data_IF_331315299302
#
_entry.id   IF_331315299302
#
_cell.length_a   1.000
_cell.length_b   1.000
_cell.length_c   1.000
_cell.angle_alpha   90.00
_cell.angle_beta   90.00
_cell.angle_gamma   90.00
#
_symmetry.space_group_name_H-M   'P 1'
#
loop_
_entity.id
_entity.type
_entity.pdbx_description
1 polymer ?
#
# COMPACT_ATOMS: atom_id res chain seq x y z
N UNK A 1 47.10 -20.28 -28.17
CA UNK A 1 45.91 -21.47 -27.87
C UNK A 1 45.13 -21.20 -26.58
N UNK A 2 46.35 -21.24 -25.29
CA UNK A 2 45.99 -21.42 -24.22
C UNK A 2 45.03 -20.34 -23.65
N UNK A 3 45.77 -19.16 -23.62
CA UNK A 3 44.82 -17.88 -23.28
C UNK A 3 43.46 -17.78 -23.68
N UNK A 4 43.66 -18.17 -24.98
CA UNK A 4 42.21 -17.48 -25.73
C UNK A 4 41.31 -18.86 -25.24
N UNK A 5 41.38 -20.25 -24.84
CA UNK A 5 41.00 -21.20 -24.39
C UNK A 5 40.41 -20.41 -22.50
N UNK A 6 41.00 -20.39 -21.98
CA UNK A 6 40.75 -19.66 -20.70
C UNK A 6 39.53 -18.90 -20.83
N UNK A 7 39.88 -17.43 -21.91
CA UNK A 7 39.08 -16.90 -22.17
C UNK A 7 37.76 -17.04 -22.15
N UNK A 8 37.91 -18.24 -23.22
CA UNK A 8 36.18 -18.42 -24.05
C UNK A 8 35.73 -19.29 -22.84
N UNK A 9 36.44 -20.23 -21.81
CA UNK A 9 35.63 -20.69 -20.34
C UNK A 9 35.07 -19.68 -19.60
N UNK A 10 35.88 -18.76 -19.66
CA UNK A 10 35.44 -17.36 -18.35
C UNK A 10 33.97 -17.42 -18.65
N UNK A 11 34.03 -16.51 -20.31
CA UNK A 11 33.04 -16.02 -21.16
C UNK A 11 31.84 -17.13 -20.88
N UNK A 12 31.98 -17.92 -21.43
CA UNK A 12 31.09 -19.28 -21.08
C UNK A 12 30.17 -19.39 -19.28
N UNK A 13 31.15 -19.29 -18.29
CA UNK A 13 31.09 -19.69 -16.98
C UNK A 13 30.30 -18.32 -16.83
N UNK A 14 30.73 -16.92 -17.32
CA UNK A 14 29.70 -15.67 -16.97
C UNK A 14 28.12 -16.09 -17.99
N UNK A 15 28.53 -16.58 -18.73
CA UNK A 15 27.06 -16.17 -19.95
C UNK A 15 26.01 -17.10 -18.80
N UNK A 16 26.59 -18.51 -18.55
CA UNK A 16 25.68 -19.39 -17.64
C UNK A 16 25.08 -18.56 -16.34
N UNK A 17 25.98 -17.75 -15.52
CA UNK A 17 25.20 -17.45 -14.16
C UNK A 17 24.40 -16.59 -14.53
N UNK A 18 24.83 -15.87 -15.51
CA UNK A 18 23.44 -14.46 -15.65
C UNK A 18 22.43 -15.56 -16.69
N UNK A 19 22.84 -16.29 -17.35
CA UNK A 19 21.29 -16.85 -17.52
C UNK A 19 20.49 -17.75 -16.36
N UNK A 20 21.22 -18.46 -15.28
CA UNK A 20 20.92 -18.77 -13.90
C UNK A 20 20.13 -18.03 -13.48
N UNK A 21 20.62 -16.29 -13.32
CA UNK A 21 20.00 -15.30 -12.20
C UNK A 21 18.97 -14.68 -12.82
N UNK A 22 18.98 -14.41 -14.27
CA UNK A 22 17.30 -14.41 -15.53
C UNK A 22 16.45 -15.08 -15.21
N UNK A 23 16.92 -16.39 -14.76
CA UNK A 23 15.48 -17.38 -14.92
C UNK A 23 14.97 -17.50 -13.16
N UNK A 24 16.14 -17.54 -12.44
CA UNK A 24 15.75 -17.04 -11.29
C UNK A 24 14.74 -15.65 -11.35
N UNK A 25 15.34 -14.38 -11.38
CA UNK A 25 14.69 -13.75 -11.64
C UNK A 25 13.05 -13.69 -12.03
N UNK A 26 13.01 -14.63 -13.38
CA UNK A 26 11.62 -14.38 -14.01
C UNK A 26 10.87 -15.90 -13.70
N UNK A 27 11.04 -16.66 -12.50
CA UNK A 27 10.25 -17.58 -11.52
C UNK A 27 9.70 -16.73 -10.43
N UNK A 28 10.94 -15.42 -9.56
CA UNK A 28 9.92 -15.12 -8.82
C UNK A 28 8.73 -13.76 -9.10
N UNK A 29 8.79 -13.35 -10.62
CA UNK A 29 8.06 -12.55 -11.15
C UNK A 29 6.84 -13.48 -11.55
N UNK A 30 6.94 -14.73 -11.68
CA UNK A 30 6.02 -15.57 -11.88
C UNK A 30 5.20 -16.74 -10.72
N UNK A 31 5.55 -16.79 -9.77
CA UNK A 31 5.32 -17.14 -8.31
C UNK A 31 4.89 -15.73 -7.64
N UNK A 32 5.40 -14.62 -7.97
CA UNK A 32 4.51 -13.53 -7.43
C UNK A 32 4.19 -12.63 -8.50
N UNK A 33 2.91 -12.90 -8.80
CA UNK A 33 2.58 -12.45 -10.19
C UNK A 33 1.83 -11.07 -9.80
N UNK A 34 2.55 -9.99 -9.87
CA UNK A 34 1.42 -8.81 -9.79
C UNK A 34 0.56 -9.19 -10.23
N UNK A 35 -0.45 -8.74 -10.11
CA UNK A 35 -1.77 -8.90 -11.13
C UNK A 35 -1.80 -7.95 -12.17
N UNK A 36 -1.01 -8.47 -13.11
CA UNK A 36 -0.73 -7.71 -14.58
C UNK A 36 -2.01 -7.90 -15.35
N UNK A 37 -3.04 -7.07 -14.44
CA UNK A 37 -4.15 -6.38 -14.99
C UNK A 37 -3.39 -5.78 -15.59
N UNK A 38 -3.78 -5.41 -17.73
CA UNK A 38 -3.19 -4.59 -18.33
C UNK A 38 -3.47 -2.69 -18.24
N UNK A 39 -4.21 -2.74 -17.40
CA UNK A 39 -5.00 -1.99 -17.04
C UNK A 39 -4.86 -1.72 -15.05
N UNK A 40 -3.51 -1.29 -15.08
CA UNK A 40 -3.30 -1.07 -13.45
C UNK A 40 -2.72 0.28 -13.34
N UNK A 41 -3.92 0.92 -13.38
CA UNK A 41 -4.03 2.76 -13.12
C UNK A 41 -3.26 3.46 -12.48
N UNK A 42 -2.38 4.54 -12.55
CA UNK A 42 -1.81 4.64 -11.15
C UNK A 42 -2.76 5.95 -10.64
N UNK A 43 -3.57 6.02 -9.48
CA UNK A 43 -4.02 6.75 -8.64
C UNK A 43 -2.94 7.88 -7.65
N UNK A 44 -3.58 8.96 -7.87
CA UNK A 44 -2.94 10.24 -6.63
C UNK A 44 -3.85 10.22 -5.26
N UNK A 45 -2.88 10.75 -4.59
CA UNK A 45 -3.66 10.85 -3.28
C UNK A 45 -4.56 11.21 -2.95
N UNK A 46 -5.26 11.81 -3.56
CA UNK A 46 -7.03 12.30 -3.40
C UNK A 46 -8.16 10.79 -4.13
N UNK A 47 -7.76 10.09 -5.11
CA UNK A 47 -7.96 8.51 -5.31
C UNK A 47 -7.61 7.77 -4.56
N UNK A 48 -6.88 7.61 -3.45
CA UNK A 48 -6.14 6.97 -3.00
C UNK A 48 -6.73 6.97 -1.62
N UNK A 49 -7.38 7.98 -0.96
CA UNK A 49 -8.09 8.18 0.32
C UNK A 49 -9.32 7.68 -0.65
N UNK A 50 -10.37 7.62 -1.85
CA UNK A 50 -11.56 7.64 -1.64
C UNK A 50 -11.96 5.93 -1.89
N UNK A 51 -10.71 5.72 -2.54
CA UNK A 51 -10.44 4.48 -2.68
C UNK A 51 -10.44 2.89 -1.28
N UNK A 52 -9.50 3.86 -0.11
CA UNK A 52 -9.15 3.47 0.51
C UNK A 52 -10.52 3.74 2.31
N UNK A 53 -11.03 4.50 1.38
CA UNK A 53 -11.99 5.02 2.46
C UNK A 53 -11.63 5.37 4.03
N UNK A 54 -10.30 6.55 3.56
CA UNK A 54 -9.88 6.64 4.93
C UNK A 54 -9.16 8.14 5.06
N UNK A 55 -9.12 9.25 6.14
CA UNK A 55 -8.96 10.32 6.18
C UNK A 55 -7.58 10.57 5.20
N UNK A 56 -7.47 12.03 4.98
CA UNK A 56 -5.92 12.17 4.55
C UNK A 56 -4.99 11.98 5.56
N UNK A 57 -4.93 12.24 6.80
CA UNK A 57 -3.95 12.38 7.58
C UNK A 57 -3.94 10.72 8.15
N UNK A 58 -4.60 9.90 7.97
CA UNK A 58 -4.23 8.28 8.17
C UNK A 58 -3.89 7.95 6.86
N UNK A 59 -4.03 8.41 5.71
CA UNK A 59 -3.10 7.77 4.40
C UNK A 59 -1.57 8.27 4.72
N UNK A 60 -1.32 9.74 4.77
CA UNK A 60 -0.33 10.36 5.14
C UNK A 60 0.48 9.66 6.73
N UNK A 61 -0.64 8.98 7.22
CA UNK A 61 0.29 8.39 8.44
C UNK A 61 1.28 6.65 8.04
N UNK A 62 0.25 5.94 6.91
CA UNK A 62 0.42 5.27 7.07
C UNK A 62 1.58 4.94 5.09
N UNK A 63 1.81 6.08 4.85
CA UNK A 63 2.64 6.00 4.13
C UNK A 63 4.19 6.28 4.88
N UNK A 64 4.48 7.22 5.46
CA UNK A 64 5.18 7.35 6.40
C UNK A 64 5.96 6.32 7.51
N UNK A 65 4.56 5.51 7.50
CA UNK A 65 5.29 4.05 8.63
C UNK A 65 5.73 3.02 7.46
N UNK A 66 5.91 3.24 6.12
CA UNK A 66 5.89 2.53 4.83
C UNK A 66 5.21 1.38 4.43
N UNK A 67 3.94 1.59 4.94
CA UNK A 67 2.95 0.50 4.86
C UNK A 67 2.36 0.53 3.74
N UNK A 68 1.93 1.93 2.98
CA UNK A 68 1.40 2.35 1.59
C UNK A 68 2.49 2.85 0.61
N UNK A 69 3.14 2.05 -0.32
CA UNK A 69 3.83 2.45 -0.88
C UNK A 69 3.73 3.10 -2.32
N UNK A 70 4.27 4.21 -2.68
CA UNK A 70 3.90 5.33 -3.71
C UNK A 70 5.43 5.74 -4.39
N UNK A 71 5.07 6.19 -5.37
CA UNK A 71 6.45 6.35 -6.19
C UNK A 71 6.42 8.33 -6.44
N UNK A 72 7.34 8.87 -6.98
CA UNK A 72 6.87 10.02 -7.41
C UNK A 72 7.60 10.52 -9.15
N UNK A 73 6.52 10.67 -9.56
CA UNK A 73 6.68 11.14 -11.29
C UNK A 73 6.51 12.66 -11.04
N UNK A 74 7.39 13.08 -11.80
CA UNK A 74 7.30 14.31 -12.21
C UNK A 74 6.45 15.26 -11.01
N UNK A 75 7.25 15.68 -9.74
CA UNK A 75 7.32 16.07 -8.29
C UNK A 75 5.72 15.72 -7.88
N UNK A 76 4.96 15.35 -8.71
CA UNK A 76 3.82 14.41 -8.07
C UNK A 76 4.09 13.06 -7.57
N UNK A 77 3.13 12.79 -6.54
CA UNK A 77 3.44 11.02 -5.92
C UNK A 77 2.57 10.43 -6.37
N UNK A 78 2.52 9.06 -6.94
CA UNK A 78 1.14 8.33 -7.39
C UNK A 78 1.48 7.15 -6.58
N UNK A 79 0.43 6.36 -6.47
CA UNK A 79 0.24 5.15 -6.31
C UNK A 79 -0.40 4.16 -7.33
N UNK A 80 0.11 2.84 -7.10
CA UNK A 80 -0.58 1.75 -8.32
C UNK A 80 -1.78 0.79 -7.35
N UNK A 81 -2.82 0.76 -8.49
CA UNK A 81 -4.21 0.93 -8.05
C UNK A 81 -4.22 -0.83 -6.98
N UNK A 82 -3.55 -1.31 -8.05
CA UNK A 82 -2.91 -2.81 -7.12
C UNK A 82 -2.13 -2.98 -5.81
N UNK A 83 -1.22 -2.05 -5.30
CA UNK A 83 -0.54 -2.25 -4.64
C UNK A 83 -1.68 -1.50 -3.35
N UNK A 84 -2.08 -0.30 -3.67
CA UNK A 84 -3.31 0.25 -2.72
C UNK A 84 -4.26 -0.78 -2.41
N UNK A 85 -4.99 -1.55 -3.32
CA UNK A 85 -5.93 -2.95 -2.87
C UNK A 85 -5.18 -4.32 -2.21
N UNK A 86 -4.03 -4.39 -2.49
CA UNK A 86 -3.66 -5.40 -1.54
C UNK A 86 -3.10 -4.60 -0.04
N UNK A 87 -3.07 -3.63 -0.15
CA UNK A 87 -2.90 -3.34 1.47
C UNK A 87 -4.19 -3.06 1.81
N UNK A 88 -5.61 -2.92 1.21
CA UNK A 88 -6.93 -2.55 1.77
C UNK A 88 -6.88 -4.17 2.27
N UNK A 89 -6.45 -5.36 1.17
CA UNK A 89 -6.67 -6.83 1.85
C UNK A 89 -6.05 -7.15 2.72
N UNK A 90 -4.83 -6.49 3.03
CA UNK A 90 -4.25 -6.74 4.19
C UNK A 90 -4.79 -6.85 5.54
N UNK A 91 -4.83 -5.50 5.81
CA UNK A 91 -5.28 -4.78 6.55
C UNK A 91 -7.20 -5.64 6.95
N UNK A 92 -7.71 -5.92 6.14
CA UNK A 92 -9.02 -6.78 6.53
C UNK A 92 -8.94 -8.17 6.82
N UNK A 93 -7.58 -8.95 6.24
CA UNK A 93 -6.85 -9.76 6.82
C UNK A 93 -6.33 -9.92 8.45
N UNK A 94 -5.82 -8.85 9.02
CA UNK A 94 -5.50 -8.58 10.09
C UNK A 94 -6.33 -8.20 11.38
N UNK A 95 -7.51 -7.80 10.14
CA UNK A 95 -8.72 -7.53 11.43
C UNK A 95 -9.49 -8.93 11.38
N UNK A 96 -9.45 -9.58 10.67
CA UNK A 96 -10.47 -10.84 10.66
C UNK A 96 -9.53 -12.13 11.34
N UNK A 97 -8.60 -11.93 11.69
CA UNK A 97 -7.65 -12.53 12.69
C UNK A 97 -8.06 -12.69 13.81
N UNK A 98 -8.21 -11.43 14.55
CA UNK A 98 -8.58 -10.44 15.35
C UNK A 98 -10.11 -11.71 15.68
N UNK A 99 -11.18 -11.30 14.87
CA UNK A 99 -12.68 -12.20 15.09
C UNK A 99 -12.51 -13.60 15.06
N UNK A 100 -11.49 -14.02 14.33
CA UNK A 100 -11.25 -15.67 14.59
C UNK A 100 -11.10 -16.23 15.96
N UNK A 101 -9.68 -15.26 16.80
CA UNK A 101 -9.19 -15.54 17.47
C UNK A 101 -9.93 -14.81 19.18
N UNK A 102 -11.46 -14.65 19.27
CA UNK A 102 -11.88 -13.89 19.83
C UNK A 102 -11.72 -15.00 21.14
N UNK A 103 -11.25 -14.52 22.32
CA UNK A 103 -11.61 -15.04 23.54
C UNK A 103 -13.08 -15.84 23.75
N UNK A 104 -13.60 -17.42 24.11
CA UNK A 104 -14.86 -16.93 24.43
C UNK A 104 -15.24 -17.18 25.81
N UNK A 105 -14.04 -16.41 26.96
CA UNK A 105 -14.17 -16.59 28.28
C UNK A 105 -14.81 -14.87 28.51
N UNK A 106 -16.23 -15.00 28.92
CA UNK A 106 -16.80 -14.08 29.35
C UNK A 106 -16.46 -12.44 29.07
N UNK A 107 -17.41 -11.69 29.17
CA UNK A 107 -17.67 -10.32 29.36
C UNK A 107 -16.99 -9.92 30.35
N UNK A 108 -15.48 -9.49 30.68
CA UNK A 108 -15.26 -8.86 31.70
C UNK A 108 -15.64 -7.50 31.13
N UNK A 109 -16.51 -6.86 32.44
CA UNK A 109 -16.73 -5.66 32.53
C UNK A 109 -15.57 -4.69 31.89
N UNK A 110 -15.98 -3.74 30.83
CA UNK A 110 -15.41 -2.73 30.47
C UNK A 110 -15.18 -2.10 31.70
N UNK A 111 -13.71 -1.30 32.37
CA UNK A 111 -13.59 -0.58 33.51
C UNK A 111 -14.46 0.69 32.37
N UNK A 112 -14.82 1.58 33.55
CA UNK A 112 -15.92 2.75 33.15
C UNK A 112 -14.56 4.06 33.21
N UNK A 113 -13.32 3.74 32.59
CA UNK A 113 -12.56 4.50 31.97
C UNK A 113 -13.37 5.00 30.21
N UNK A 114 -13.89 5.98 29.85
CA UNK A 114 -14.75 6.78 28.84
C UNK A 114 -13.41 6.53 28.18
N UNK A 115 -13.04 5.89 27.06
CA UNK A 115 -12.20 6.21 26.08
C UNK A 115 -12.73 7.20 25.69
N UNK A 116 -11.64 8.30 25.67
CA UNK A 116 -12.14 9.88 25.22
C UNK A 116 -12.98 9.91 23.56
N UNK A 117 -14.23 9.91 23.69
CA UNK A 117 -15.26 10.04 22.75
C UNK A 117 -14.66 11.23 21.50
N UNK A 118 -13.54 11.53 21.58
CA UNK A 118 -13.05 13.19 20.60
C UNK A 118 -12.29 12.26 19.01
N UNK A 119 -12.26 10.58 18.88
CA UNK A 119 -12.17 10.53 17.51
C UNK A 119 -13.48 9.80 16.82
N UNK A 120 -14.52 10.09 17.13
CA UNK A 120 -15.55 10.12 16.59
C UNK A 120 -16.19 11.85 15.71
N UNK A 121 -15.54 11.48 14.56
CA UNK A 121 -16.20 13.06 13.88
C UNK A 121 -17.46 12.29 13.16
N UNK A 122 -18.59 12.26 14.10
CA UNK A 122 -19.82 12.40 13.19
C UNK A 122 -20.63 13.37 13.32
N UNK A 123 -20.30 13.82 11.73
CA UNK A 123 -20.83 15.23 11.35
C UNK A 123 -21.05 16.28 11.85
N UNK A 124 -20.12 16.99 11.69
CA UNK A 124 -20.65 18.66 11.87
C UNK A 124 -20.54 19.08 10.57
N UNK A 125 -21.58 19.01 9.89
CA UNK A 125 -22.10 20.05 8.52
C UNK A 125 -22.63 21.55 9.08
N UNK A 126 -21.54 21.96 9.30
CA UNK A 126 -21.61 23.91 9.20
C UNK A 126 -22.50 24.27 8.23
N UNK A 127 -23.69 24.10 8.25
CA UNK A 127 -24.99 25.57 7.58
C UNK A 127 -24.28 26.35 7.76
N UNK A 128 -23.81 27.19 6.61
CA UNK A 128 -23.26 28.37 6.79
C UNK A 128 -23.08 29.01 5.04
N UNK A 129 -24.47 29.73 4.96
CA UNK A 129 -24.81 30.16 3.84
C UNK A 129 -24.61 31.60 4.49
N UNK A 130 -23.75 32.56 4.22
CA UNK A 130 -23.62 33.88 4.51
C UNK A 130 -23.10 34.46 3.32
N UNK A 131 -24.35 35.14 2.55
CA UNK A 131 -24.25 35.90 1.36
C UNK A 131 -24.44 37.14 2.41
N UNK A 132 -22.68 37.89 2.44
CA UNK A 132 -23.03 38.81 2.88
C UNK A 132 -21.99 40.11 1.36
N UNK A 133 -23.05 40.11 0.78
CA UNK A 133 -22.59 41.15 -0.10
C UNK A 133 -22.41 42.69 0.83
N UNK A 134 -21.26 43.39 0.99
CA UNK A 134 -21.07 44.88 1.29
C UNK A 134 -19.39 45.64 0.71
N UNK A 135 -20.17 45.90 -0.63
CA UNK A 135 -19.38 47.52 -0.78
C UNK A 135 -18.33 48.17 -0.21
N UNK A 136 -16.28 48.07 -1.14
CA UNK A 136 -16.00 49.18 -0.74
C UNK A 136 -15.14 48.88 -2.23
#
# INVERSE_FOLDING_TARGET
MQRIEDMFITIKSLLDRIMDELQTIRNEIKDNPHPESADDVFLDFNEVCEITKMSERQVRRYREQGKLIGFQLDGRRLYRKSEVLDFIKKRVKDSDGWVRNRPKDGIRQIPSETVDLDDFDIDNDPEGFDDETDDF
#
